data_IF_591109921714
#
_entry.id   IF_591109921714
#
_cell.length_a   1.000
_cell.length_b   1.000
_cell.length_c   1.000
_cell.angle_alpha   90.00
_cell.angle_beta   90.00
_cell.angle_gamma   90.00
#
_symmetry.space_group_name_H-M   'P 1'
#
loop_
_entity.id
_entity.type
_entity.pdbx_description
1 polymer ?
#
# COMPACT_ATOMS: atom_id res chain seq x y z
N UNK A 1 -40.11 6.21 -25.48
CA UNK A 1 -40.55 7.42 -24.24
C UNK A 1 -40.96 6.27 -23.30
N UNK A 2 -40.18 5.95 -22.30
CA UNK A 2 -40.89 5.59 -20.92
C UNK A 2 -39.82 5.21 -20.04
N UNK A 3 -39.86 5.88 -18.75
CA UNK A 3 -38.72 5.99 -17.82
C UNK A 3 -39.07 4.69 -16.69
N UNK A 4 -38.25 3.65 -16.35
CA UNK A 4 -38.48 3.18 -15.21
C UNK A 4 -37.83 3.91 -14.52
N UNK A 5 -38.60 4.21 -13.01
CA UNK A 5 -38.46 4.87 -11.53
C UNK A 5 -38.26 3.91 -10.36
N UNK A 6 -36.96 3.36 -10.41
CA UNK A 6 -36.87 2.65 -9.09
C UNK A 6 -37.51 3.44 -7.98
N UNK A 7 -38.06 2.63 -6.98
CA UNK A 7 -38.58 3.71 -5.80
C UNK A 7 -37.87 2.85 -4.87
N UNK A 8 -37.20 3.00 -3.48
CA UNK A 8 -37.04 2.49 -2.13
C UNK A 8 -37.62 2.74 -1.45
N UNK A 9 -37.89 1.05 -1.23
CA UNK A 9 -38.70 1.15 0.38
C UNK A 9 -37.67 0.80 1.08
N UNK A 10 -37.84 1.54 2.45
CA UNK A 10 -36.91 1.06 3.77
C UNK A 10 -37.76 -0.12 4.13
N UNK A 11 -36.61 -0.73 4.82
CA UNK A 11 -36.88 -2.27 5.85
C UNK A 11 -36.17 -1.77 6.82
N UNK A 12 -36.75 -1.42 7.99
CA UNK A 12 -36.16 -0.66 9.21
C UNK A 12 -35.74 -2.40 10.28
N UNK A 13 -35.00 -2.43 11.07
CA UNK A 13 -34.58 -2.92 11.98
C UNK A 13 -33.58 -4.72 11.86
N UNK A 14 -32.70 -4.55 12.44
CA UNK A 14 -32.00 -5.73 13.03
C UNK A 14 -30.80 -5.66 12.02
N UNK A 15 -29.94 -4.45 11.28
CA UNK A 15 -29.03 -4.53 11.08
C UNK A 15 -27.80 -5.27 12.00
N UNK A 16 -27.35 -6.64 11.60
CA UNK A 16 -26.25 -7.19 11.66
C UNK A 16 -25.25 -6.15 10.58
N UNK A 17 -24.71 -5.88 11.37
CA UNK A 17 -23.66 -5.11 10.24
C UNK A 17 -22.52 -6.24 9.83
N UNK A 18 -22.54 -6.54 9.21
CA UNK A 18 -21.79 -7.69 8.61
C UNK A 18 -21.00 -6.03 8.01
N UNK A 19 -19.35 -5.83 8.45
CA UNK A 19 -18.66 -5.22 7.96
C UNK A 19 -17.96 -5.74 6.93
N UNK A 20 -18.53 -5.34 5.85
CA UNK A 20 -18.25 -5.94 4.28
C UNK A 20 -16.55 -5.97 3.81
N UNK A 21 -16.01 -6.74 4.84
CA UNK A 21 -14.59 -7.08 4.74
C UNK A 21 -13.82 -7.06 3.07
N UNK A 22 -14.77 -6.97 1.98
CA UNK A 22 -14.34 -6.66 0.65
C UNK A 22 -14.46 -5.10 0.12
N UNK A 23 -15.16 -4.03 1.04
CA UNK A 23 -15.35 -2.97 0.47
C UNK A 23 -14.11 -1.91 0.96
N UNK A 24 -13.41 -1.26 -0.24
CA UNK A 24 -12.38 -0.62 0.14
C UNK A 24 -12.88 0.66 0.71
N UNK A 25 -11.82 1.56 1.47
CA UNK A 25 -12.73 2.48 1.88
C UNK A 25 -12.71 3.35 0.60
N UNK A 26 -13.79 4.02 0.41
CA UNK A 26 -13.52 5.72 -0.22
C UNK A 26 -12.30 6.61 -0.19
N UNK A 27 -11.84 7.06 -1.34
CA UNK A 27 -10.91 7.91 -1.08
C UNK A 27 -10.94 9.03 -0.36
N UNK A 28 -12.46 10.03 -0.12
CA UNK A 28 -12.67 10.62 0.74
C UNK A 28 -12.22 10.63 2.49
N UNK A 29 -12.20 8.85 2.41
CA UNK A 29 -12.52 8.35 3.62
C UNK A 29 -11.29 7.73 4.46
N UNK A 30 -9.83 8.20 3.42
CA UNK A 30 -8.58 7.49 4.17
C UNK A 30 -7.62 9.42 3.80
N UNK A 31 -6.26 8.67 4.93
CA UNK A 31 -5.31 9.76 5.33
C UNK A 31 -4.75 9.97 3.61
N UNK A 32 -4.61 11.41 3.29
CA UNK A 32 -3.74 11.71 2.22
C UNK A 32 -2.52 11.70 2.68
N UNK A 33 -1.69 10.80 1.88
CA UNK A 33 -0.33 10.85 2.21
C UNK A 33 0.73 11.23 1.15
N UNK A 34 1.60 11.95 1.07
CA UNK A 34 2.67 12.41 -0.21
C UNK A 34 3.57 11.40 0.06
N UNK A 35 4.53 10.92 -1.18
CA UNK A 35 5.34 10.03 -1.31
C UNK A 35 6.36 10.95 -1.31
N UNK A 36 7.73 10.93 -0.50
CA UNK A 36 9.04 11.76 -1.01
C UNK A 36 10.15 10.41 -1.23
N UNK A 37 10.30 10.63 -2.70
CA UNK A 37 11.18 9.22 -2.88
C UNK A 37 12.28 8.93 -2.24
N UNK A 38 12.34 7.81 -1.77
CA UNK A 38 13.67 7.48 -1.13
C UNK A 38 13.86 7.51 0.47
N UNK A 39 12.66 8.52 0.70
CA UNK A 39 13.28 9.31 1.86
C UNK A 39 11.76 8.78 3.18
N UNK A 40 10.49 8.53 2.51
CA UNK A 40 9.62 7.98 3.43
C UNK A 40 8.35 8.34 2.41
N UNK A 41 7.33 8.39 3.26
CA UNK A 41 5.99 8.53 3.10
C UNK A 41 4.93 8.60 4.00
N UNK A 42 4.27 9.83 3.81
CA UNK A 42 3.05 10.72 4.75
C UNK A 42 3.92 10.64 5.95
N UNK A 43 3.54 10.55 7.37
CA UNK A 43 4.10 10.97 8.67
C UNK A 43 5.65 9.84 8.92
N UNK A 44 6.08 8.83 7.47
CA UNK A 44 7.00 7.92 8.34
C UNK A 44 8.50 8.26 7.28
N UNK A 45 9.50 8.17 7.65
CA UNK A 45 10.48 8.12 7.50
C UNK A 45 11.87 7.20 7.25
N UNK A 46 12.03 6.92 6.25
CA UNK A 46 13.02 5.77 5.82
C UNK A 46 14.20 5.93 7.57
N UNK A 47 14.77 4.94 7.78
CA UNK A 47 15.63 5.24 9.25
C UNK A 47 14.97 4.91 10.14
N UNK A 48 13.46 5.28 10.79
CA UNK A 48 12.62 5.59 11.74
C UNK A 48 12.74 4.06 12.47
N UNK A 49 13.11 4.27 13.91
CA UNK A 49 12.71 2.95 14.39
C UNK A 49 11.48 2.18 14.61
N UNK A 50 11.54 1.51 15.04
CA UNK A 50 9.96 1.38 15.01
C UNK A 50 9.29 2.18 16.12
N UNK A 51 9.59 2.04 17.74
CA UNK A 51 8.91 3.45 18.64
C UNK A 51 8.83 4.66 17.83
N UNK A 52 9.04 5.36 16.83
CA UNK A 52 9.31 6.54 16.14
C UNK A 52 8.45 6.52 15.01
N UNK A 53 7.94 5.42 14.90
CA UNK A 53 7.21 5.02 13.33
C UNK A 53 5.71 4.77 14.54
N UNK A 54 5.61 4.09 15.36
CA UNK A 54 4.98 3.96 16.20
C UNK A 54 3.81 5.31 17.21
N UNK A 55 4.71 6.15 16.88
CA UNK A 55 4.71 7.31 17.64
C UNK A 55 4.05 8.44 16.22
N UNK A 56 4.65 8.33 15.28
CA UNK A 56 4.36 8.78 14.11
C UNK A 56 3.13 8.46 13.49
N UNK A 57 2.71 7.43 14.00
CA UNK A 57 1.25 7.07 13.34
C UNK A 57 0.32 7.27 14.33
N UNK A 58 0.78 7.80 15.67
CA UNK A 58 -0.28 8.02 16.91
C UNK A 58 -0.55 6.20 17.26
N UNK A 59 0.21 5.38 17.20
CA UNK A 59 -0.10 4.16 17.64
C UNK A 59 0.86 3.78 18.56
N UNK A 60 0.41 3.09 19.61
CA UNK A 60 0.46 2.83 21.25
C UNK A 60 1.68 1.54 20.91
N UNK A 61 0.54 0.42 20.19
CA UNK A 61 1.27 -1.10 19.83
C UNK A 61 1.26 -1.43 18.59
N UNK A 62 2.06 -1.88 17.86
CA UNK A 62 1.63 -2.50 16.05
C UNK A 62 1.47 -4.14 16.73
N UNK A 63 0.65 -4.89 15.59
CA UNK A 63 1.31 -6.34 15.70
C UNK A 63 2.44 -6.66 15.23
N UNK A 64 3.07 -7.62 16.01
CA UNK A 64 4.68 -7.72 15.34
C UNK A 64 4.27 -9.68 14.80
N UNK A 65 5.16 -10.08 13.59
CA UNK A 65 5.47 -11.33 13.09
C UNK A 65 6.71 -11.50 13.13
N UNK A 66 7.66 -12.25 13.88
CA UNK A 66 9.13 -12.24 14.32
C UNK A 66 9.12 -13.07 13.45
N UNK A 67 10.12 -13.27 11.97
CA UNK A 67 10.74 -14.06 10.97
C UNK A 67 12.00 -13.55 11.16
N UNK A 68 13.18 -14.11 10.88
CA UNK A 68 14.42 -13.79 12.02
C UNK A 68 15.06 -12.93 11.52
N UNK A 69 15.02 -12.35 10.12
CA UNK A 69 16.29 -11.29 9.63
C UNK A 69 15.27 -10.22 9.55
N UNK A 70 14.11 -9.99 9.23
CA UNK A 70 13.34 -8.31 8.63
C UNK A 70 12.33 -8.41 9.93
N UNK A 71 12.55 -7.74 10.88
CA UNK A 71 11.49 -7.57 11.54
C UNK A 71 9.97 -6.82 10.87
N UNK A 72 8.89 -7.19 10.90
CA UNK A 72 7.41 -7.04 10.34
C UNK A 72 6.74 -6.32 10.97
N UNK A 73 6.13 -5.24 10.87
CA UNK A 73 5.25 -4.78 12.04
C UNK A 73 3.89 -4.18 11.86
N UNK A 74 2.47 -4.74 11.81
CA UNK A 74 1.75 -4.20 11.12
C UNK A 74 0.52 -3.43 11.85
N UNK A 75 0.15 -2.18 11.40
CA UNK A 75 -0.58 -1.21 11.75
C UNK A 75 -2.08 -1.67 10.89
N UNK A 76 -2.91 -2.34 11.74
CA UNK A 76 -3.95 -2.91 11.19
C UNK A 76 -4.72 -1.16 11.22
N UNK A 77 -5.33 -0.67 11.88
CA UNK A 77 -6.09 0.42 12.31
C UNK A 77 -5.64 1.45 10.98
N UNK A 78 -4.37 1.77 10.10
CA UNK A 78 -3.94 2.54 9.83
C UNK A 78 -3.76 2.02 7.83
N UNK A 79 -4.06 0.66 8.53
CA UNK A 79 -3.64 -0.14 6.89
C UNK A 79 -2.37 -0.34 6.47
N UNK A 80 -0.94 -0.20 7.17
CA UNK A 80 0.16 0.17 6.99
C UNK A 80 1.05 -1.18 7.51
N UNK A 81 1.73 -1.92 6.41
CA UNK A 81 2.36 -2.79 7.00
C UNK A 81 4.16 -2.24 7.29
N UNK A 82 4.93 -1.88 8.04
CA UNK A 82 6.02 -1.74 8.05
C UNK A 82 7.44 -2.71 8.49
N UNK A 83 8.59 -2.60 7.18
CA UNK A 83 9.66 -3.93 7.28
C UNK A 83 10.64 -2.86 7.63
N UNK A 84 11.81 -3.67 8.56
CA UNK A 84 13.14 -2.75 9.40
C UNK A 84 14.34 -3.64 8.57
N UNK A 85 15.30 -3.00 8.40
CA UNK A 85 16.40 -3.40 8.43
C UNK A 85 17.03 -3.61 9.80
N UNK A 86 17.92 -4.78 10.50
CA UNK A 86 18.18 -4.98 11.32
C UNK A 86 19.23 -3.37 12.04
N UNK A 87 20.02 -3.29 11.03
CA UNK A 87 20.59 -1.99 12.24
C UNK A 87 20.28 -0.27 11.43
N UNK A 88 19.81 -0.94 9.72
CA UNK A 88 19.27 0.57 9.96
C UNK A 88 18.15 1.42 9.79
N UNK A 89 17.02 1.11 10.33
CA UNK A 89 15.73 0.78 10.99
C UNK A 89 14.70 0.96 9.48
N UNK A 90 13.54 1.18 9.38
CA UNK A 90 12.59 1.41 8.55
C UNK A 90 12.96 1.48 6.94
N UNK A 91 13.21 0.20 6.73
CA UNK A 91 13.47 0.05 4.77
C UNK A 91 12.43 -0.22 3.90
N UNK A 92 11.21 -0.65 4.31
CA UNK A 92 9.97 -0.99 3.48
C UNK A 92 8.83 -0.36 4.43
N UNK A 93 7.66 0.12 3.28
CA UNK A 93 6.37 0.32 3.81
C UNK A 93 5.12 -0.10 2.76
N UNK A 94 4.41 -1.28 2.93
CA UNK A 94 3.69 -1.73 2.16
C UNK A 94 2.12 -0.66 3.01
N UNK A 95 1.61 -0.67 1.96
CA UNK A 95 0.16 0.39 1.68
C UNK A 95 -0.85 -0.77 1.68
N UNK A 96 -2.15 -1.07 2.05
CA UNK A 96 -3.16 -1.57 2.07
C UNK A 96 -4.06 -1.43 1.50
N UNK A 97 -4.31 -1.84 0.16
CA UNK A 97 -5.27 -1.48 -0.93
C UNK A 97 -6.67 -1.08 -0.51
N UNK A 98 -7.05 -1.79 0.15
CA UNK A 98 -8.72 -1.60 0.71
C UNK A 98 -8.44 -0.41 2.31
N UNK A 99 -8.01 -0.34 3.08
CA UNK A 99 -7.97 0.32 4.46
C UNK A 99 -7.02 1.35 4.21
N UNK A 100 -5.58 1.55 3.65
CA UNK A 100 -4.80 1.82 3.87
C UNK A 100 -4.70 3.72 3.13
N UNK A 101 -4.03 4.16 3.62
CA UNK A 101 -3.74 5.74 3.43
C UNK A 101 -3.62 6.24 1.66
N UNK A 102 -4.27 7.16 1.23
CA UNK A 102 -4.07 7.10 -0.62
C UNK A 102 -2.95 7.93 -0.57
N UNK A 103 -1.54 6.84 -0.99
CA UNK A 103 -0.78 7.69 -1.44
C UNK A 103 -0.63 8.88 -2.70
N UNK A 104 -0.05 9.86 -3.04
CA UNK A 104 0.18 10.38 -3.83
C UNK A 104 1.76 10.91 -4.42
N UNK A 105 1.65 10.58 -5.56
CA UNK A 105 3.21 11.39 -5.84
C UNK A 105 2.96 12.27 -7.49
N UNK A 106 3.22 13.52 -7.24
CA UNK A 106 3.10 14.56 -7.88
C UNK A 106 1.49 14.86 -8.35
N UNK A 107 0.63 14.79 -7.08
CA UNK A 107 -0.96 15.07 -7.66
C UNK A 107 -1.20 13.93 -8.20
N UNK A 108 -0.76 12.67 -8.26
CA UNK A 108 -1.44 11.30 -8.75
C UNK A 108 -2.02 10.71 -7.60
N UNK A 109 -2.94 9.53 -7.42
CA UNK A 109 -2.71 8.67 -6.30
C UNK A 109 -2.91 7.41 -7.14
N UNK A 110 -2.13 6.28 -6.61
CA UNK A 110 -0.96 5.41 -6.16
C UNK A 110 -1.51 4.27 -5.77
N UNK A 111 -2.83 4.01 -4.34
CA UNK A 111 -2.99 3.05 -3.41
C UNK A 111 -4.70 3.13 -4.44
N UNK A 112 -4.90 1.74 -4.44
CA UNK A 112 -6.43 1.47 -4.51
C UNK A 112 -7.02 1.62 -5.89
N UNK A 113 -6.09 1.60 -6.45
CA UNK A 113 -6.23 2.15 -8.29
C UNK A 113 -6.55 0.99 -9.00
N UNK A 114 -6.87 1.18 -10.49
CA UNK A 114 -6.91 0.24 -11.41
C UNK A 114 -5.63 -0.33 -11.78
N UNK A 115 -5.15 -1.53 -11.91
CA UNK A 115 -3.55 -1.76 -11.80
C UNK A 115 -3.44 -1.32 -13.36
N UNK A 116 -4.01 -1.65 -14.62
CA UNK A 116 -3.82 -1.14 -15.47
C UNK A 116 -3.26 0.23 -15.82
N UNK A 117 -3.98 1.25 -15.49
CA UNK A 117 -4.34 2.97 -14.67
C UNK A 117 -2.64 2.91 -14.37
N UNK A 118 -2.40 2.09 -13.65
CA UNK A 118 -1.04 2.75 -12.57
C UNK A 118 0.05 1.97 -13.70
N UNK A 119 0.10 0.75 -14.17
CA UNK A 119 1.14 0.19 -15.05
C UNK A 119 1.75 1.49 -15.72
N UNK A 120 0.46 1.92 -16.86
CA UNK A 120 0.65 2.75 -17.46
C UNK A 120 1.44 4.01 -17.01
N UNK A 121 1.08 4.34 -16.12
CA UNK A 121 1.87 5.45 -15.06
C UNK A 121 2.79 5.08 -14.23
N UNK A 122 3.48 3.96 -14.74
CA UNK A 122 4.49 3.90 -14.06
C UNK A 122 5.79 3.68 -15.35
N UNK A 123 4.87 3.18 -16.81
CA UNK A 123 5.74 3.91 -18.13
C UNK A 123 5.88 4.96 -18.35
N UNK A 124 4.61 5.95 -17.74
CA UNK A 124 5.19 6.73 -18.35
C UNK A 124 5.85 7.95 -17.26
N UNK A 125 5.72 7.82 -16.50
CA UNK A 125 7.28 8.39 -15.01
C UNK A 125 9.06 7.63 -15.41
N UNK A 126 8.81 6.43 -16.25
CA UNK A 126 9.97 5.92 -16.52
C UNK A 126 10.91 7.07 -17.45
N UNK A 127 9.71 6.77 -18.62
CA UNK A 127 10.18 7.51 -19.51
C UNK A 127 10.21 9.37 -19.47
N UNK A 128 9.22 10.03 -18.96
CA UNK A 128 9.02 11.40 -18.41
C UNK A 128 10.54 11.41 -17.65
N UNK A 129 10.75 10.86 -16.81
CA UNK A 129 12.64 10.90 -15.65
C UNK A 129 13.47 10.33 -15.99
N UNK A 130 13.50 9.09 -17.19
CA UNK A 130 14.60 8.72 -17.84
C UNK A 130 15.24 8.08 -16.79
N UNK A 131 14.16 7.26 -15.57
CA UNK A 131 14.19 6.50 -14.60
C UNK A 131 14.39 4.78 -15.31
N UNK A 132 14.97 3.93 -14.53
CA UNK A 132 14.73 2.49 -14.88
C UNK A 132 13.71 1.41 -14.04
N UNK A 133 12.75 1.44 -15.60
CA UNK A 133 11.91 0.59 -15.14
C UNK A 133 11.78 -0.78 -15.26
N UNK A 134 11.78 -1.78 -13.96
CA UNK A 134 12.17 -2.94 -13.88
C UNK A 134 10.46 -3.86 -13.63
N UNK A 135 11.06 -4.92 -14.18
CA UNK A 135 10.11 -5.90 -13.31
C UNK A 135 10.68 -6.73 -12.65
N UNK A 136 10.44 -7.27 -11.02
CA UNK A 136 10.62 -8.46 -9.99
C UNK A 136 10.56 -9.54 -10.25
N UNK A 137 11.31 -10.37 -9.72
CA UNK A 137 11.10 -11.71 -10.04
C UNK A 137 9.54 -12.04 -9.78
N UNK A 138 8.75 -11.63 -9.30
CA UNK A 138 7.19 -11.85 -8.96
C UNK A 138 6.49 -11.25 -10.44
N UNK A 139 6.68 -10.96 -10.88
CA UNK A 139 6.31 -9.62 -12.72
C UNK A 139 5.34 -8.72 -11.85
N UNK A 140 5.92 -7.78 -10.65
CA UNK A 140 5.67 -6.86 -10.24
C UNK A 140 6.44 -5.68 -10.81
N UNK A 141 5.54 -4.59 -11.29
CA UNK A 141 6.24 -3.44 -11.94
C UNK A 141 7.09 -2.78 -10.32
N UNK A 142 8.15 -2.28 -11.27
CA UNK A 142 9.19 -1.43 -10.02
C UNK A 142 9.77 -0.21 -10.61
N UNK A 143 10.04 0.87 -10.01
CA UNK A 143 10.59 2.17 -10.17
C UNK A 143 12.02 2.14 -9.11
N UNK A 144 12.95 1.96 -9.16
CA UNK A 144 14.14 2.19 -8.06
C UNK A 144 14.43 3.55 -7.68
N UNK A 145 14.80 4.16 -8.55
CA UNK A 145 14.74 5.20 -8.70
C UNK A 145 13.82 6.19 -7.34
N UNK A 146 12.35 5.45 -7.19
CA UNK A 146 11.06 6.24 -6.61
C UNK A 146 10.67 5.93 -5.67
N UNK A 147 11.50 4.92 -5.40
CA UNK A 147 11.16 3.59 -4.07
C UNK A 147 10.40 2.55 -4.20
N UNK A 148 9.65 2.46 -5.25
CA UNK A 148 8.42 2.16 -5.67
C UNK A 148 8.12 0.39 -6.10
N UNK A 149 7.45 -0.24 -5.85
CA UNK A 149 7.14 -1.74 -6.28
C UNK A 149 5.29 -1.46 -6.15
N UNK A 150 5.02 -1.55 -7.18
CA UNK A 150 3.52 -1.82 -7.55
C UNK A 150 2.75 -3.54 -7.28
N UNK A 151 2.22 -3.65 -6.63
CA UNK A 151 2.01 -4.77 -6.18
C UNK A 151 0.06 -4.16 -6.55
N UNK A 152 -0.94 -5.60 -6.29
CA UNK A 152 -2.20 -5.83 -6.39
C UNK A 152 -2.57 -6.39 -5.19
N UNK A 153 -3.87 -6.36 -4.82
CA UNK A 153 -4.71 -6.96 -3.94
C UNK A 153 -5.49 -7.47 -4.45
N UNK A 154 -6.58 -8.51 -3.98
CA UNK A 154 -7.83 -8.82 -4.34
C UNK A 154 -8.85 -8.27 -3.23
N UNK A 155 -9.77 -7.74 -4.01
CA UNK A 155 -11.38 -6.92 -3.25
C UNK A 155 -12.42 -7.41 -3.62
N UNK A 156 -12.87 -8.54 -3.60
CA UNK A 156 -13.71 -9.28 -3.95
C UNK A 156 -13.47 -9.39 -5.48
N UNK A 157 -14.26 -9.33 -6.29
CA UNK A 157 -14.21 -9.46 -7.32
C UNK A 157 -13.09 -8.76 -8.48
N UNK A 158 -12.56 -7.72 -7.80
CA UNK A 158 -11.96 -6.45 -8.39
C UNK A 158 -10.10 -6.45 -7.82
N UNK A 159 -9.39 -6.14 -8.80
CA UNK A 159 -8.05 -5.84 -8.40
C UNK A 159 -7.83 -4.65 -7.92
N UNK A 160 -7.14 -4.18 -7.09
CA UNK A 160 -6.64 -2.91 -6.68
C UNK A 160 -5.23 -2.77 -6.22
N UNK A 161 -4.24 -1.48 -6.95
CA UNK A 161 -2.87 -1.24 -6.29
C UNK A 161 -2.89 -1.32 -5.02
N UNK A 162 -1.84 -1.99 -4.85
CA UNK A 162 -1.51 -1.57 -3.14
C UNK A 162 0.32 -1.43 -3.37
N UNK A 163 0.55 -0.11 -2.82
CA UNK A 163 2.32 0.20 -3.15
C UNK A 163 3.11 -0.85 -1.86
N UNK A 164 4.51 -1.03 -2.60
CA UNK A 164 5.38 -1.25 -1.66
C UNK A 164 6.46 -0.16 -1.65
N UNK A 165 7.01 0.50 -0.41
CA UNK A 165 7.86 1.58 -0.80
C UNK A 165 8.72 1.59 0.13
N UNK A 166 9.91 1.64 -0.88
CA UNK A 166 11.20 1.20 -0.08
C UNK A 166 12.41 2.24 -0.24
N UNK A 167 13.55 1.83 0.42
CA UNK A 167 15.17 2.36 0.37
C UNK A 167 15.40 1.78 -0.98
N UNK A 168 16.34 2.73 -1.29
CA UNK A 168 16.95 2.41 -2.77
C UNK A 168 17.61 1.30 -2.59
N UNK A 169 18.09 0.80 -1.44
CA UNK A 169 19.13 -0.43 -1.61
C UNK A 169 18.02 -1.42 -1.95
N UNK A 170 16.63 -1.22 -1.22
CA UNK A 170 15.76 -2.71 -0.83
C UNK A 170 15.14 -2.54 -2.59
N UNK A 171 15.35 -2.14 -3.33
CA UNK A 171 13.97 -1.25 -4.59
C UNK A 171 14.86 -1.75 -5.54
N UNK A 172 15.69 -1.50 -5.44
CA UNK A 172 17.40 -2.43 -6.49
C UNK A 172 16.91 -3.72 -6.71
N UNK A 173 16.75 -4.57 -5.65
CA UNK A 173 16.72 -6.27 -5.29
C UNK A 173 15.79 -6.38 -4.31
N UNK A 174 14.47 -6.15 -4.59
CA UNK A 174 13.34 -5.92 -3.53
C UNK A 174 12.96 -7.78 -3.49
N UNK A 175 13.40 -8.77 -4.51
CA UNK A 175 13.11 -10.14 -3.97
C UNK A 175 13.63 -10.60 -2.66
N UNK A 176 14.63 -10.26 -2.37
CA UNK A 176 15.96 -10.37 -1.85
C UNK A 176 15.90 -9.87 -0.55
N UNK A 177 15.21 -8.63 -0.33
CA UNK A 177 15.14 -8.13 0.80
C UNK A 177 13.44 -8.01 1.31
N UNK A 178 12.82 -8.14 1.11
CA UNK A 178 11.47 -8.49 1.05
C UNK A 178 10.65 -9.71 1.30
N UNK A 179 10.30 -10.09 2.42
CA UNK A 179 9.72 -11.23 2.77
C UNK A 179 8.94 -12.39 1.63
N UNK A 180 9.21 -13.19 2.13
CA UNK A 180 8.27 -13.79 0.36
C UNK A 180 6.61 -13.67 0.69
N UNK A 181 6.41 -13.85 2.16
CA UNK A 181 4.49 -13.70 2.22
C UNK A 181 4.11 -12.36 1.89
N UNK A 182 5.19 -11.45 1.35
CA UNK A 182 4.33 -10.14 0.87
C UNK A 182 4.22 -10.44 -0.31
N UNK A 183 4.82 -11.13 -1.33
CA UNK A 183 4.78 -11.57 -2.34
C UNK A 183 3.10 -12.28 -2.92
N UNK A 184 3.28 -13.68 -1.73
CA UNK A 184 1.73 -14.46 -2.30
C UNK A 184 0.33 -13.83 -0.82
N UNK A 185 0.64 -12.24 -0.68
CA UNK A 185 -0.58 -11.71 0.00
C UNK A 185 -2.01 -11.73 -1.13
N UNK A 186 -2.58 -13.11 -0.92
CA UNK A 186 -3.47 -13.13 -1.60
C UNK A 186 -5.02 -12.95 -0.93
N UNK A 187 -4.84 -12.21 0.28
CA UNK A 187 -6.09 -12.10 1.09
C UNK A 187 -5.86 -10.78 1.53
N UNK A 188 -7.41 -9.93 1.40
CA UNK A 188 -7.67 -8.83 2.45
C UNK A 188 -7.34 -9.49 4.04
N UNK A 189 -6.58 -8.64 4.61
CA UNK A 189 -6.38 -8.95 5.91
C UNK A 189 -7.48 -8.78 6.65
#
# INVERSE_FOLDING_TARGET
>A
MQRFRWSRRAADGLGVVLMDRWNAKPDEERAEWALAPLAGVGPLRFGMRSGEVSAALGIVSPFQTDVVVIARKMFRDVGVTTYYSGSAGLAGVAVDALVGPQVTFDGTPLVGRVPSELEQWFVDQSDARKIDLRVTAYGALALPDLGLVMRVQRAGDVLLTRLLILTHEWAMNPDDYVPESEWHTWHAF
#
